data_IF_975669581278
#
_entry.id   IF_975669581278
#
_cell.length_a   1.000
_cell.length_b   1.000
_cell.length_c   1.000
_cell.angle_alpha   90.00
_cell.angle_beta   90.00
_cell.angle_gamma   90.00
#
_symmetry.space_group_name_H-M   'P 1'
#
loop_
_entity.id
_entity.type
_entity.pdbx_description
1 polymer ?
#
# COMPACT_ATOMS: atom_id res chain seq x y z
N UNK A 1 -21.75 -44.64 97.88
CA UNK A 1 -21.21 -45.06 96.61
C UNK A 1 -21.83 -43.22 95.58
N UNK A 2 -20.94 -42.84 95.16
CA UNK A 2 -21.25 -41.63 94.21
C UNK A 2 -21.60 -42.16 93.03
N UNK A 3 -22.14 -41.84 91.92
CA UNK A 3 -22.14 -42.36 90.62
C UNK A 3 -22.07 -40.63 89.70
N UNK A 4 -20.59 -40.79 89.22
CA UNK A 4 -19.88 -39.54 88.63
C UNK A 4 -20.98 -39.26 87.45
N UNK A 5 -21.84 -37.99 87.15
CA UNK A 5 -22.22 -37.74 85.75
C UNK A 5 -21.60 -37.15 84.89
N UNK A 6 -20.96 -37.61 84.01
CA UNK A 6 -20.41 -37.23 82.56
C UNK A 6 -21.21 -35.93 82.25
N UNK A 7 -20.42 -34.66 81.79
CA UNK A 7 -20.99 -33.66 81.27
C UNK A 7 -20.06 -34.48 80.11
N UNK A 8 -21.59 -33.89 78.81
CA UNK A 8 -20.96 -34.42 77.37
C UNK A 8 -20.78 -32.76 76.85
N UNK A 9 -19.67 -32.73 76.61
CA UNK A 9 -19.24 -31.42 76.23
C UNK A 9 -19.63 -31.39 74.51
N UNK A 10 -20.84 -30.70 74.32
CA UNK A 10 -21.74 -30.51 72.81
C UNK A 10 -20.58 -29.67 72.10
N UNK A 11 -19.70 -30.57 71.09
CA UNK A 11 -19.16 -29.96 69.83
C UNK A 11 -19.83 -29.06 68.92
N UNK A 12 -20.24 -27.70 69.22
CA UNK A 12 -20.53 -26.80 68.19
C UNK A 12 -20.10 -26.91 67.01
N UNK A 13 -20.66 -27.22 66.22
CA UNK A 13 -20.42 -27.67 64.39
C UNK A 13 -20.80 -25.88 64.13
N UNK A 14 -19.91 -25.55 62.85
CA UNK A 14 -19.88 -24.04 62.62
C UNK A 14 -20.72 -24.06 61.66
N UNK A 15 -21.50 -25.08 61.42
CA UNK A 15 -23.08 -25.37 60.42
C UNK A 15 -24.48 -24.73 61.37
N UNK A 16 -24.09 -24.57 62.66
CA UNK A 16 -25.62 -23.97 63.34
C UNK A 16 -25.82 -22.60 63.67
N UNK A 17 -24.91 -21.93 62.94
CA UNK A 17 -25.09 -20.76 63.55
C UNK A 17 -25.89 -20.30 62.11
N UNK A 18 -27.01 -19.47 62.06
CA UNK A 18 -27.52 -19.19 60.88
C UNK A 18 -27.44 -17.59 60.70
N UNK A 19 -26.44 -16.98 61.51
CA UNK A 19 -25.77 -15.63 61.21
C UNK A 19 -24.66 -15.88 60.39
N UNK A 20 -24.11 -16.76 60.81
CA UNK A 20 -22.58 -17.57 59.33
C UNK A 20 -23.56 -17.56 58.08
N UNK A 21 -24.88 -18.17 57.79
CA UNK A 21 -25.20 -18.70 56.72
C UNK A 21 -25.66 -17.23 56.26
N UNK A 22 -26.03 -16.20 56.59
CA UNK A 22 -26.59 -14.65 56.30
C UNK A 22 -25.22 -13.96 55.77
N UNK A 23 -24.20 -14.24 56.53
CA UNK A 23 -23.12 -13.46 56.00
C UNK A 23 -22.08 -13.89 55.16
N UNK A 24 -22.34 -15.40 55.36
CA UNK A 24 -22.26 -16.12 53.68
C UNK A 24 -22.03 -15.47 52.55
N UNK A 25 -23.70 -15.64 52.64
CA UNK A 25 -24.52 -15.29 51.02
C UNK A 25 -24.23 -13.56 51.10
N UNK A 26 -24.24 -12.67 51.99
CA UNK A 26 -24.31 -11.58 51.52
C UNK A 26 -22.47 -11.35 50.94
N UNK A 27 -21.75 -12.22 51.65
CA UNK A 27 -20.47 -12.12 51.07
C UNK A 27 -20.17 -12.48 49.44
N UNK A 28 -20.84 -13.31 49.56
CA UNK A 28 -20.83 -13.89 47.77
C UNK A 28 -21.77 -13.56 46.95
N UNK A 29 -23.09 -12.72 47.47
CA UNK A 29 -23.11 -11.71 46.64
C UNK A 29 -22.46 -10.12 46.44
N UNK A 30 -21.83 -10.09 47.41
CA UNK A 30 -20.85 -8.61 47.10
C UNK A 30 -20.03 -9.11 46.26
N UNK A 31 -19.64 -10.20 46.36
CA UNK A 31 -18.17 -10.94 45.68
C UNK A 31 -19.18 -10.92 44.02
N UNK A 32 -19.76 -11.39 43.90
CA UNK A 32 -20.63 -11.31 42.45
C UNK A 32 -20.94 -10.31 41.60
N UNK A 33 -21.30 -9.08 42.62
CA UNK A 33 -21.59 -7.89 42.21
C UNK A 33 -20.25 -6.88 42.11
N UNK A 34 -19.08 -7.12 42.49
CA UNK A 34 -17.47 -6.86 42.73
C UNK A 34 -17.22 -7.28 41.14
N UNK A 35 -17.79 -8.89 40.84
CA UNK A 35 -17.32 -9.17 39.75
C UNK A 35 -17.59 -8.99 38.20
N UNK A 36 -18.72 -8.49 38.35
CA UNK A 36 -19.98 -7.77 37.37
C UNK A 36 -19.23 -6.84 37.53
N UNK A 37 -18.76 -5.99 38.26
CA UNK A 37 -18.23 -4.19 37.88
C UNK A 37 -17.16 -4.39 37.08
N UNK A 38 -16.01 -5.35 37.44
CA UNK A 38 -14.75 -5.29 37.17
C UNK A 38 -14.63 -6.12 35.66
N UNK A 39 -15.77 -6.83 35.08
CA UNK A 39 -16.17 -7.56 34.09
C UNK A 39 -16.33 -6.44 33.01
N UNK A 40 -17.42 -5.35 33.48
CA UNK A 40 -17.57 -4.24 33.17
C UNK A 40 -16.78 -3.68 32.48
N UNK A 41 -15.61 -2.88 33.55
CA UNK A 41 -15.45 -2.29 33.68
C UNK A 41 -13.74 -2.85 32.51
N UNK A 42 -13.49 -4.10 32.14
CA UNK A 42 -12.82 -4.45 31.22
C UNK A 42 -12.88 -4.51 30.10
N UNK A 43 -14.61 -4.71 29.43
CA UNK A 43 -15.30 -4.97 28.71
C UNK A 43 -14.87 -3.34 28.41
N UNK A 44 -15.30 -1.94 28.78
CA UNK A 44 -14.92 -0.98 28.09
C UNK A 44 -13.86 -0.64 28.07
N UNK A 45 -12.75 -0.93 29.01
CA UNK A 45 -11.06 -0.95 28.29
C UNK A 45 -10.84 -1.46 26.99
N UNK A 46 -11.26 -2.67 26.98
CA UNK A 46 -11.15 -3.47 25.47
C UNK A 46 -11.99 -2.94 24.24
N UNK A 47 -13.35 -1.79 24.61
CA UNK A 47 -13.80 -1.35 23.42
C UNK A 47 -12.65 -0.10 23.08
N UNK A 48 -12.67 0.48 23.98
CA UNK A 48 -10.95 1.62 24.22
C UNK A 48 -10.37 1.61 23.40
N UNK A 49 -9.62 -0.15 23.77
CA UNK A 49 -8.56 -0.44 22.81
C UNK A 49 -8.73 -1.13 21.57
N UNK A 50 -10.15 -1.76 21.71
CA UNK A 50 -10.35 -1.82 19.77
C UNK A 50 -10.40 -0.41 18.66
N UNK A 51 -10.74 0.43 19.65
CA UNK A 51 -10.92 1.81 18.68
C UNK A 51 -9.38 2.31 19.03
N UNK A 52 -8.21 2.36 19.97
CA UNK A 52 -6.87 2.79 19.55
C UNK A 52 -6.59 2.02 18.16
N UNK A 53 -6.63 0.12 18.54
CA UNK A 53 -6.14 -0.54 17.63
C UNK A 53 -6.47 -0.56 16.17
N UNK A 54 -7.79 0.20 15.96
CA UNK A 54 -7.98 0.91 14.71
C UNK A 54 -7.82 1.75 14.09
N UNK A 55 -7.26 2.69 14.97
CA UNK A 55 -6.44 3.98 14.69
C UNK A 55 -5.03 3.70 14.13
N UNK A 56 -4.45 2.80 14.95
CA UNK A 56 -3.66 2.47 14.88
C UNK A 56 -2.99 2.19 12.88
N UNK A 57 -4.26 0.97 12.94
CA UNK A 57 -4.51 0.14 11.35
C UNK A 57 -4.39 1.27 10.81
N UNK A 58 -5.39 2.11 10.52
CA UNK A 58 -5.43 3.26 9.71
C UNK A 58 -4.35 4.38 9.62
N UNK A 59 -4.11 4.29 10.32
CA UNK A 59 -2.54 5.23 10.27
C UNK A 59 -1.28 4.29 9.52
N UNK A 60 -1.31 3.08 9.49
CA UNK A 60 -0.44 1.74 8.81
C UNK A 60 -0.64 1.92 7.38
N UNK A 61 -2.10 1.45 6.88
CA UNK A 61 -2.18 1.73 6.02
C UNK A 61 -2.03 2.91 4.53
N UNK A 62 -2.49 3.91 4.93
CA UNK A 62 -2.06 5.51 4.57
C UNK A 62 -1.02 5.72 4.31
N UNK A 63 0.53 5.50 5.08
CA UNK A 63 1.45 5.53 4.41
C UNK A 63 1.91 4.66 3.03
N UNK A 64 1.37 3.32 2.81
CA UNK A 64 1.91 2.40 2.04
C UNK A 64 0.39 2.62 1.07
N UNK A 65 -0.63 3.50 0.77
CA UNK A 65 -1.07 4.11 0.01
C UNK A 65 -0.04 5.02 -1.30
N UNK A 66 0.50 5.68 -0.08
CA UNK A 66 0.96 7.09 -0.66
C UNK A 66 2.78 6.26 -1.04
N UNK A 67 3.08 5.21 -0.55
CA UNK A 67 4.36 4.68 -0.83
C UNK A 67 3.54 3.69 -2.37
N UNK A 68 2.84 3.21 -2.38
CA UNK A 68 2.42 2.67 -4.07
C UNK A 68 2.34 3.59 -4.86
N UNK A 69 1.86 4.66 -4.82
CA UNK A 69 1.52 6.36 -5.74
C UNK A 69 2.89 6.88 -6.09
N UNK A 70 3.63 6.93 -4.68
CA UNK A 70 5.24 7.32 -5.27
C UNK A 70 5.98 6.12 -6.34
N UNK A 71 5.82 5.38 -5.81
CA UNK A 71 6.28 3.92 -6.98
C UNK A 71 5.77 3.55 -8.00
N UNK A 72 4.36 4.35 -8.38
CA UNK A 72 3.53 4.06 -9.54
C UNK A 72 3.97 5.36 -10.46
N UNK A 73 4.72 6.75 -9.97
CA UNK A 73 5.12 7.71 -10.29
C UNK A 73 6.37 7.51 -10.80
N UNK A 74 7.08 6.73 -10.26
CA UNK A 74 8.88 6.09 -10.63
C UNK A 74 8.36 5.64 -11.58
N UNK A 75 7.77 4.76 -11.93
CA UNK A 75 7.87 3.92 -13.13
C UNK A 75 7.00 4.61 -14.03
N UNK A 76 6.08 5.65 -14.58
CA UNK A 76 5.85 6.27 -15.18
C UNK A 76 7.07 7.04 -15.50
N UNK A 77 7.81 7.73 -14.39
CA UNK A 77 8.63 8.59 -15.29
C UNK A 77 10.22 8.18 -15.79
N UNK A 78 10.16 6.65 -15.13
CA UNK A 78 11.10 5.85 -16.30
C UNK A 78 10.57 5.49 -17.18
N UNK A 79 9.21 5.23 -17.59
CA UNK A 79 8.53 5.15 -18.94
C UNK A 79 8.77 6.01 -19.77
N UNK A 80 8.49 7.60 -19.34
CA UNK A 80 8.60 8.56 -20.41
C UNK A 80 10.07 9.04 -20.62
N UNK A 81 11.16 8.15 -19.75
CA UNK A 81 12.72 8.53 -20.03
C UNK A 81 13.03 7.41 -21.26
N UNK A 82 12.52 6.03 -21.18
CA UNK A 82 12.41 5.24 -22.31
C UNK A 82 12.11 5.92 -23.93
N UNK A 83 10.88 6.03 -23.65
CA UNK A 83 10.35 6.81 -24.96
C UNK A 83 10.67 7.91 -25.24
N UNK A 84 11.42 8.92 -24.82
CA UNK A 84 12.35 9.75 -25.00
C UNK A 84 13.47 9.54 -26.10
N UNK A 85 14.24 8.28 -25.38
CA UNK A 85 15.25 7.69 -26.01
C UNK A 85 14.80 7.20 -27.07
N UNK A 86 13.44 6.37 -27.71
CA UNK A 86 13.16 5.97 -28.52
C UNK A 86 13.08 6.92 -29.34
N UNK A 87 12.89 8.16 -28.73
CA UNK A 87 11.75 9.03 -29.86
C UNK A 87 13.39 9.76 -30.82
N UNK A 88 14.66 9.70 -29.96
CA UNK A 88 15.86 10.73 -30.22
C UNK A 88 16.78 9.48 -31.23
N UNK A 89 16.67 8.03 -30.63
CA UNK A 89 17.31 7.19 -31.84
C UNK A 89 16.62 7.22 -32.83
N UNK A 90 14.92 7.06 -32.91
CA UNK A 90 14.24 7.49 -33.98
C UNK A 90 14.79 8.70 -35.13
N UNK A 91 14.51 10.09 -34.76
CA UNK A 91 14.75 11.04 -35.49
C UNK A 91 16.43 10.98 -34.92
N UNK A 92 17.52 10.68 -34.99
CA UNK A 92 19.10 10.19 -35.25
C UNK A 92 18.65 9.25 -36.77
N UNK A 93 17.81 8.17 -36.70
CA UNK A 93 18.03 7.32 -37.86
C UNK A 93 17.09 8.16 -38.95
N UNK A 94 16.11 8.75 -38.76
CA UNK A 94 15.86 9.81 -39.85
C UNK A 94 16.48 10.57 -40.61
N UNK A 95 17.05 11.28 -39.45
CA UNK A 95 18.74 12.44 -40.12
C UNK A 95 19.56 11.86 -40.64
N UNK A 96 20.31 10.50 -40.33
CA UNK A 96 20.89 10.05 -41.07
C UNK A 96 20.38 9.37 -42.60
N UNK A 97 19.28 8.77 -42.40
CA UNK A 97 18.46 8.92 -44.06
C UNK A 97 18.68 9.54 -45.01
N UNK A 98 18.20 10.38 -44.28
CA UNK A 98 18.18 11.87 -45.25
C UNK A 98 19.76 12.45 -45.96
N UNK A 99 20.48 12.24 -44.97
CA UNK A 99 21.90 12.30 -45.50
C UNK A 99 22.21 11.17 -46.60
N UNK A 100 21.80 9.96 -46.32
CA UNK A 100 21.75 8.73 -47.51
C UNK A 100 21.15 9.07 -48.64
N UNK A 101 20.19 9.84 -48.74
CA UNK A 101 19.57 10.30 -49.80
C UNK A 101 20.28 11.44 -50.91
N UNK A 102 20.62 12.13 -50.05
CA UNK A 102 21.81 13.35 -50.38
C UNK A 102 23.30 13.11 -50.82
N UNK A 103 23.40 11.84 -50.55
CA UNK A 103 24.67 11.31 -51.13
C UNK A 103 24.35 10.30 -52.42
N UNK A 104 23.17 9.72 -52.09
CA UNK A 104 22.79 8.63 -53.47
C UNK A 104 22.65 9.68 -54.45
N UNK A 105 21.99 11.10 -54.69
CA UNK A 105 21.63 12.18 -55.02
C UNK A 105 22.87 12.68 -56.19
N UNK A 106 23.87 13.01 -55.05
CA UNK A 106 25.26 13.47 -55.91
C UNK A 106 25.69 12.52 -56.70
N UNK A 107 25.90 10.69 -55.79
CA UNK A 107 26.33 9.85 -56.56
C UNK A 107 26.09 9.55 -58.16
N UNK A 108 24.25 9.50 -58.16
CA UNK A 108 23.25 9.43 -59.03
C UNK A 108 24.03 10.60 -60.41
N UNK A 109 24.11 11.78 -59.70
CA UNK A 109 24.40 13.33 -60.77
C UNK A 109 25.78 12.71 -61.15
N UNK A 110 26.44 12.31 -60.68
CA UNK A 110 28.56 11.86 -60.32
C UNK A 110 27.98 10.88 -62.17
N UNK A 111 27.60 9.68 -61.34
CA UNK A 111 27.47 8.66 -62.69
C UNK A 111 26.66 9.51 -63.79
N UNK A 112 25.88 9.56 -63.76
CA UNK A 112 25.40 10.29 -65.23
C UNK A 112 26.19 11.43 -65.88
N UNK A 113 26.50 12.54 -65.08
CA UNK A 113 27.86 13.17 -66.07
C UNK A 113 28.93 12.04 -66.17
N UNK A 114 29.38 11.15 -65.77
CA UNK A 114 30.57 10.23 -66.23
C UNK A 114 30.02 9.23 -67.21
N UNK A 115 28.63 8.68 -67.58
CA UNK A 115 27.89 7.94 -68.31
C UNK A 115 27.78 8.81 -69.85
N UNK A 116 27.43 10.59 -69.93
CA UNK A 116 27.40 10.89 -71.02
C UNK A 116 29.19 10.68 -71.52
N UNK A 117 30.17 11.27 -71.09
CA UNK A 117 31.27 11.08 -71.30
C UNK A 117 32.33 10.17 -72.13
N UNK A 118 30.96 8.86 -71.81
CA UNK A 118 31.86 7.56 -71.94
C UNK A 118 31.59 7.51 -73.53
N UNK A 119 32.88 6.38 -74.13
CA UNK A 119 32.59 5.81 -75.19
C UNK A 119 32.22 4.57 -75.87
N UNK A 120 32.75 3.73 -74.31
CA UNK A 120 32.40 2.20 -74.35
C UNK A 120 31.31 1.79 -73.99
N UNK A 121 30.71 0.82 -74.65
CA UNK A 121 29.59 0.10 -74.45
C UNK A 121 29.24 -0.56 -72.90
N UNK A 122 30.69 -1.19 -72.74
CA UNK A 122 30.57 -1.73 -71.28
C UNK A 122 30.42 -0.67 -69.64
N UNK A 123 31.24 0.24 -70.41
CA UNK A 123 31.74 0.92 -69.17
C UNK A 123 30.16 1.90 -68.80
N UNK A 124 29.28 2.13 -70.03
CA UNK A 124 28.06 2.91 -70.44
C UNK A 124 27.07 1.67 -69.37
N UNK A 125 26.76 0.48 -69.58
CA UNK A 125 25.87 -0.60 -69.01
C UNK A 125 26.98 -0.68 -67.67
N UNK A 126 27.94 -0.71 -67.09
CA UNK A 126 28.24 -0.64 -65.89
C UNK A 126 27.52 0.55 -64.48
N UNK A 127 28.01 1.77 -65.49
CA UNK A 127 27.39 2.97 -65.30
C UNK A 127 25.59 2.94 -64.76
N UNK A 128 25.23 2.88 -66.05
CA UNK A 128 23.78 2.52 -65.59
C UNK A 128 23.41 1.67 -64.73
N UNK A 129 23.72 0.76 -64.08
CA UNK A 129 23.34 0.11 -63.36
C UNK A 129 23.81 0.34 -61.46
N UNK A 130 24.87 1.20 -61.48
CA UNK A 130 25.52 1.85 -60.64
C UNK A 130 23.92 2.94 -60.53
N UNK A 131 23.82 4.00 -61.46
CA UNK A 131 22.48 4.69 -60.97
C UNK A 131 21.14 4.05 -61.05
N UNK A 132 20.89 2.79 -61.06
CA UNK A 132 19.81 1.81 -61.02
C UNK A 132 19.64 1.56 -59.31
N UNK A 133 21.29 1.00 -59.37
CA UNK A 133 21.57 1.06 -57.64
C UNK A 133 21.04 1.86 -56.66
N UNK A 134 21.83 3.22 -57.21
CA UNK A 134 21.57 4.87 -55.81
C UNK A 134 20.44 4.75 -56.17
N UNK A 135 19.34 4.56 -57.57
CA UNK A 135 17.96 4.68 -57.32
C UNK A 135 17.31 4.64 -56.52
N UNK A 136 17.48 2.58 -56.51
CA UNK A 136 16.71 2.00 -55.70
C UNK A 136 17.22 2.19 -53.67
N UNK A 137 18.68 2.87 -53.70
CA UNK A 137 19.09 2.57 -52.26
C UNK A 137 18.25 4.07 -51.60
N UNK A 138 17.97 4.91 -52.80
CA UNK A 138 17.30 6.10 -52.50
C UNK A 138 15.92 5.67 -51.91
N UNK A 139 14.89 5.13 -52.99
CA UNK A 139 13.70 4.96 -52.55
C UNK A 139 13.78 3.69 -51.38
N UNK A 140 14.36 3.45 -50.52
CA UNK A 140 14.23 2.31 -49.91
C UNK A 140 14.34 3.46 -48.64
N UNK A 141 15.53 4.45 -48.71
CA UNK A 141 15.65 5.31 -47.27
C UNK A 141 14.66 5.84 -47.79
N UNK A 142 13.92 6.85 -48.52
CA UNK A 142 12.78 7.38 -48.10
C UNK A 142 11.75 6.78 -47.71
N UNK A 143 11.87 5.29 -48.45
CA UNK A 143 10.26 4.21 -47.62
C UNK A 143 10.48 4.05 -46.13
N UNK A 144 11.98 3.93 -45.69
CA UNK A 144 12.19 4.08 -44.30
C UNK A 144 12.15 5.27 -43.33
N UNK A 145 12.22 6.69 -43.97
CA UNK A 145 11.77 7.47 -43.64
C UNK A 145 10.35 7.74 -43.25
N UNK A 146 9.65 7.51 -44.21
CA UNK A 146 8.12 7.74 -44.05
C UNK A 146 7.66 6.12 -42.78
N UNK A 147 8.30 5.46 -42.89
CA UNK A 147 7.65 4.85 -41.93
C UNK A 147 7.87 4.82 -40.41
N UNK A 148 9.55 5.29 -40.24
CA UNK A 148 9.74 6.13 -38.75
C UNK A 148 9.37 7.40 -38.72
N UNK A 149 8.85 8.10 -39.72
CA UNK A 149 7.87 9.11 -39.37
C UNK A 149 6.57 8.91 -39.06
N UNK A 150 5.74 7.87 -39.10
CA UNK A 150 4.77 7.65 -38.67
C UNK A 150 4.92 6.76 -37.36
N UNK A 151 6.29 5.84 -36.77
CA UNK A 151 6.04 5.39 -35.70
C UNK A 151 6.79 6.66 -34.85
N UNK A 152 7.41 8.00 -35.54
CA UNK A 152 7.44 8.94 -34.13
C UNK A 152 6.85 10.00 -34.00
N UNK A 153 5.48 9.96 -35.16
CA UNK A 153 4.38 10.12 -34.72
C UNK A 153 3.08 9.50 -33.79
N UNK A 154 3.56 8.38 -33.60
CA UNK A 154 3.13 7.28 -32.60
C UNK A 154 3.45 7.40 -31.25
N UNK A 155 4.80 7.45 -31.02
CA UNK A 155 5.95 7.59 -29.93
C UNK A 155 5.93 8.89 -29.21
N UNK A 156 5.02 9.49 -30.33
CA UNK A 156 4.93 11.22 -29.20
C UNK A 156 3.55 11.40 -29.06
N UNK A 157 2.32 10.92 -29.64
CA UNK A 157 1.45 10.81 -28.76
C UNK A 157 1.33 9.78 -27.50
N UNK A 158 2.33 9.09 -27.69
CA UNK A 158 2.11 7.84 -25.87
C UNK A 158 2.78 8.79 -25.54
N UNK A 159 3.74 9.24 -25.42
CA UNK A 159 4.43 10.59 -25.02
C UNK A 159 3.47 11.55 -23.54
N UNK A 160 2.46 12.21 -24.64
CA UNK A 160 2.04 13.17 -24.35
C UNK A 160 0.64 12.26 -23.39
N UNK A 161 0.41 11.38 -23.46
CA UNK A 161 -0.67 10.34 -22.52
C UNK A 161 -0.09 10.49 -21.04
N UNK A 162 1.36 9.73 -21.70
CA UNK A 162 2.21 9.52 -20.37
C UNK A 162 2.56 10.48 -19.87
N UNK A 163 3.12 11.46 -20.27
CA UNK A 163 3.17 12.96 -19.32
C UNK A 163 1.67 13.17 -18.26
N UNK A 164 0.68 13.09 -19.30
CA UNK A 164 -0.86 13.45 -18.69
C UNK A 164 -0.91 12.60 -17.30
N UNK A 165 -0.74 11.30 -17.74
CA UNK A 165 -1.27 10.39 -17.03
C UNK A 165 -0.06 11.02 -15.54
N UNK A 166 1.13 11.15 -15.77
CA UNK A 166 1.98 11.56 -14.74
C UNK A 166 1.70 12.92 -14.05
N UNK A 167 1.61 13.29 -14.84
CA UNK A 167 0.60 14.95 -13.68
C UNK A 167 -0.48 14.86 -13.13
N UNK A 168 -1.44 13.99 -13.58
CA UNK A 168 -2.95 13.47 -12.80
C UNK A 168 -2.02 12.99 -11.52
N UNK A 169 -1.01 11.40 -11.64
CA UNK A 169 -0.95 10.87 -10.23
C UNK A 169 0.18 11.59 -9.46
N UNK A 170 1.02 13.09 -9.89
CA UNK A 170 1.52 13.67 -8.91
C UNK A 170 0.37 14.70 -8.29
N UNK A 171 -0.92 14.93 -8.92
CA UNK A 171 -2.03 15.64 -7.97
C UNK A 171 -2.78 14.82 -6.96
N UNK A 172 -2.60 13.45 -7.44
CA UNK A 172 -3.21 12.83 -6.63
C UNK A 172 -2.39 12.08 -5.38
N UNK A 173 -1.30 12.19 -5.88
CA UNK A 173 -0.08 11.92 -4.71
C UNK A 173 0.11 13.14 -3.52
N UNK A 174 0.06 14.65 -4.17
CA UNK A 174 -0.41 15.79 -3.37
C UNK A 174 -1.45 15.84 -2.46
N UNK A 175 -2.59 15.37 -3.06
CA UNK A 175 -3.56 15.50 -2.03
C UNK A 175 -3.48 14.46 -0.88
N UNK A 176 -3.37 13.26 -1.53
CA UNK A 176 -3.08 12.24 -0.05
C UNK A 176 -2.14 12.63 0.73
N UNK A 177 -1.23 12.93 0.27
CA UNK A 177 0.01 13.44 1.32
C UNK A 177 -0.87 14.32 2.28
N UNK A 178 -1.70 15.49 1.81
CA UNK A 178 -2.14 16.25 2.78
C UNK A 178 -3.64 15.82 3.37
N UNK A 179 -4.32 15.10 2.76
CA UNK A 179 -5.13 14.12 3.68
C UNK A 179 -4.58 13.15 4.78
N UNK A 180 -3.09 12.63 4.38
CA UNK A 180 -2.59 12.05 5.43
C UNK A 180 -2.50 12.87 6.56
N UNK A 181 -1.51 14.05 6.43
CA UNK A 181 -0.97 14.73 7.51
C UNK A 181 -2.78 15.10 8.42
N UNK A 182 -4.03 15.36 7.53
CA UNK A 182 -4.89 15.68 8.16
C UNK A 182 -5.34 14.58 8.95
N UNK A 183 -5.48 13.74 8.66
CA UNK A 183 -6.05 12.50 9.60
C UNK A 183 -4.94 11.94 10.65
N UNK A 184 -3.81 11.94 10.39
CA UNK A 184 -3.07 11.61 11.62
C UNK A 184 -3.26 12.67 12.51
N UNK A 185 -3.23 14.38 12.35
CA UNK A 185 -3.18 15.21 13.36
C UNK A 185 -4.66 15.11 14.23
N UNK A 186 -5.95 14.22 13.26
CA UNK A 186 -7.52 14.10 14.04
C UNK A 186 -7.01 13.02 14.95
N UNK A 187 -6.79 12.00 14.51
CA UNK A 187 -6.63 10.39 14.95
C UNK A 187 -5.50 10.53 16.23
N UNK A 188 -4.97 11.82 16.13
CA UNK A 188 -3.55 11.89 17.43
C UNK A 188 -4.41 12.16 18.32
N UNK A 189 -5.04 13.06 18.51
CA UNK A 189 -5.95 14.01 19.23
C UNK A 189 -7.17 12.99 19.77
N UNK A 190 -7.30 12.05 18.96
CA UNK A 190 -8.43 11.02 19.72
C UNK A 190 -8.14 10.05 20.06
N UNK A 191 -6.64 9.45 19.65
CA UNK A 191 -6.14 8.71 20.50
C UNK A 191 -5.92 9.19 21.72
N UNK A 192 -5.10 10.44 22.44
CA UNK A 192 -4.77 10.47 23.45
C UNK A 192 -6.01 10.74 24.19
N UNK A 193 -7.06 11.14 23.63
CA UNK A 193 -8.23 11.20 24.69
C UNK A 193 -8.69 10.01 25.37
N UNK A 194 -8.49 8.72 24.00
CA UNK A 194 -8.81 7.40 24.31
C UNK A 194 -7.87 6.85 25.26
N UNK A 195 -6.33 7.36 25.36
CA UNK A 195 -5.70 6.96 25.95
C UNK A 195 -6.23 7.20 27.26
N UNK A 196 -6.31 8.73 27.62
CA UNK A 196 -7.15 9.24 29.44
C UNK A 196 -7.98 8.77 29.42
N UNK A 197 -8.95 8.16 28.67
CA UNK A 197 -10.24 7.48 28.80
C UNK A 197 -9.45 5.72 29.68
N UNK A 198 -8.66 5.49 29.21
CA UNK A 198 -8.33 4.08 29.29
C UNK A 198 -7.70 3.97 30.53
N UNK A 199 -7.36 5.24 31.03
CA UNK A 199 -6.34 5.43 32.29
C UNK A 199 -6.69 5.35 33.62
N UNK A 200 -8.30 6.37 32.84
CA UNK A 200 -8.97 6.20 34.34
C UNK A 200 -10.02 4.97 34.70
N UNK A 201 -10.04 4.31 33.56
CA UNK A 201 -10.66 2.97 33.60
C UNK A 201 -9.91 2.08 34.11
N UNK A 202 -8.50 1.86 33.83
CA UNK A 202 -7.93 1.06 34.82
C UNK A 202 -7.36 0.86 36.08
N UNK A 203 -7.55 2.50 36.47
CA UNK A 203 -7.37 2.94 38.03
C UNK A 203 -8.47 1.84 38.62
N UNK A 204 -9.74 1.54 38.19
CA UNK A 204 -10.77 0.72 38.79
C UNK A 204 -10.37 -0.73 39.19
N UNK A 205 -9.19 -0.83 38.32
CA UNK A 205 -8.84 -2.63 37.92
C UNK A 205 -7.83 -2.84 38.93
N UNK A 206 -7.63 -3.90 39.32
CA UNK A 206 -6.35 -4.40 39.82
C UNK A 206 -5.78 -4.70 39.34
N UNK A 207 -4.16 -4.73 39.29
CA UNK A 207 -2.69 -4.78 38.86
C UNK A 207 -2.69 -5.85 38.33
N UNK A 208 -3.41 -7.23 39.00
CA UNK A 208 -3.43 -8.65 38.59
C UNK A 208 -4.44 -8.93 37.58
N UNK A 209 -5.47 -8.24 37.25
CA UNK A 209 -6.27 -8.57 36.52
C UNK A 209 -5.80 -7.71 35.12
N UNK A 210 -5.62 -7.00 35.61
CA UNK A 210 -5.58 -6.14 34.38
C UNK A 210 -4.04 -6.73 33.27
N UNK A 211 -3.32 -7.25 34.17
CA UNK A 211 -2.00 -8.29 33.41
C UNK A 211 -2.67 -9.43 32.61
N UNK A 212 -3.42 -10.18 33.54
CA UNK A 212 -4.16 -11.19 32.98
C UNK A 212 -5.02 -10.58 31.72
N UNK A 213 -5.85 -9.69 31.60
CA UNK A 213 -6.20 -9.33 30.55
C UNK A 213 -5.53 -8.61 29.11
N UNK A 214 -4.21 -8.07 29.38
CA UNK A 214 -3.08 -8.02 28.25
C UNK A 214 -2.51 -9.48 28.06
N UNK A 215 -1.95 -10.08 28.56
CA UNK A 215 -1.94 -11.13 27.89
C UNK A 215 -2.99 -11.81 27.49
N UNK A 216 -4.01 -12.73 27.91
CA UNK A 216 -5.59 -12.89 26.90
C UNK A 216 -5.18 -12.31 25.50
N UNK A 217 -5.28 -11.08 25.50
CA UNK A 217 -5.63 -9.79 24.39
C UNK A 217 -4.43 -10.09 23.47
N UNK A 218 -3.46 -10.53 24.27
CA UNK A 218 -1.94 -10.40 23.14
C UNK A 218 -2.34 -12.03 22.39
N UNK A 219 -2.80 -12.62 23.30
CA UNK A 219 -2.58 -14.29 23.00
C UNK A 219 -4.04 -14.76 22.03
N UNK A 220 -4.96 -13.96 22.11
CA UNK A 220 -6.23 -14.27 21.23
C UNK A 220 -5.71 -13.45 19.77
N UNK A 221 -6.33 -14.35 18.71
CA UNK A 221 -6.22 -13.85 17.12
C UNK A 221 -7.32 -12.81 16.28
N UNK A 222 -8.42 -12.41 17.87
CA UNK A 222 -8.96 -11.50 17.34
C UNK A 222 -9.29 -10.21 18.97
N UNK A 223 -7.71 -10.33 19.30
CA UNK A 223 -7.81 -9.18 20.55
C UNK A 223 -8.86 -9.13 21.32
N UNK A 224 -9.86 -9.91 21.56
CA UNK A 224 -10.97 -9.99 22.44
C UNK A 224 -10.46 -10.92 23.73
N UNK A 225 -10.30 -9.88 24.78
CA UNK A 225 -10.27 -10.81 26.04
C UNK A 225 -11.22 -10.66 27.02
N UNK A 226 -12.56 -10.05 26.55
CA UNK A 226 -13.86 -10.67 27.24
C UNK A 226 -14.85 -10.47 26.45
N UNK A 227 -16.04 -11.60 26.10
CA UNK A 227 -16.89 -11.08 25.18
C UNK A 227 -18.41 -11.89 26.05
N UNK A 228 -18.89 -11.39 25.31
CA UNK A 228 -20.32 -11.54 25.86
C UNK A 228 -20.73 -13.19 24.96
N UNK A 229 -21.60 -13.51 26.13
CA UNK A 229 -22.32 -14.54 26.06
C UNK A 229 -23.64 -14.46 25.97
N UNK A 230 -24.41 -14.92 24.74
CA UNK A 230 -25.49 -14.84 24.30
C UNK A 230 -26.20 -16.48 24.00
N UNK A 231 -27.10 -16.70 25.01
CA UNK A 231 -27.61 -18.10 24.91
C UNK A 231 -26.59 -19.05 24.90
N UNK A 232 -25.71 -19.58 25.49
CA UNK A 232 -24.91 -20.32 26.02
C UNK A 232 -24.10 -20.49 25.07
N UNK A 233 -24.09 -19.72 23.88
CA UNK A 233 -22.18 -19.55 23.37
C UNK A 233 -22.11 -18.07 23.25
N UNK A 234 -20.24 -18.35 22.83
CA UNK A 234 -19.41 -17.19 22.62
C UNK A 234 -20.31 -16.44 21.09
N UNK A 235 -20.41 -15.15 21.64
CA UNK A 235 -20.44 -14.49 20.59
C UNK A 235 -19.08 -13.42 19.69
#
# INVERSE_FOLDING_TARGET
>A
MATSRQKKTQVETPIDNRETFTSLSKNLNDSDSSMESKLRTLYHIQQTDIKIDQIHLLRGELPEEVRDLEDAIEGLRTRISNINNDIAEIEKFVAQKRLDIENCKSAIARYEDQRSNVKNNREYDSLSKEIEFQGLEKELAEKRIRENTAALADKKAELEKATADLAGREVDLENKKAELVEIIAETSKEEEALLKQKEKLVAGVDARTMAAYDRMRLNARNHLAVVTVKRDACG
#
